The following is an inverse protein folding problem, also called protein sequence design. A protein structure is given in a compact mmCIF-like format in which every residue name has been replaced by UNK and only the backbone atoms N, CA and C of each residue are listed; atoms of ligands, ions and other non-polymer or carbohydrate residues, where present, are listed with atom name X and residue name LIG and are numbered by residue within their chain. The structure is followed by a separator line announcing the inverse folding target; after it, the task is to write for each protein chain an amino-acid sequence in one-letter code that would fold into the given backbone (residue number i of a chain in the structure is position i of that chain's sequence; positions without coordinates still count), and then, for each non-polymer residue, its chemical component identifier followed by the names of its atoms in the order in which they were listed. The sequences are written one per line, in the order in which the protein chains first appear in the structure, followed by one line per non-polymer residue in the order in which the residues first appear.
data_IF_366284869452
#
_entry.id   IF_366284869452
#
_cell.length_a   1.000
_cell.length_b   1.000
_cell.length_c   1.000
_cell.angle_alpha   90.00
_cell.angle_beta   90.00
_cell.angle_gamma   90.00
#
_symmetry.space_group_name_H-M   'P 1'
#
loop_
_entity.id
_entity.type
_entity.pdbx_description
1 polymer ?
#
# COMPACT_ATOMS: atom_id res chain seq x y z
N UNK A 1 8.14 -8.47 -7.16
CA UNK A 1 8.24 -8.62 -5.94
C UNK A 1 7.46 -8.30 -5.20
N UNK A 2 6.87 -8.56 -4.39
CA UNK A 2 6.53 -7.47 -2.84
C UNK A 2 7.46 -7.58 -1.79
N UNK A 3 7.74 -6.42 -1.13
CA UNK A 3 8.41 -6.64 0.21
C UNK A 3 7.06 -6.98 1.41
N UNK A 4 7.16 -8.16 2.17
CA UNK A 4 6.48 -7.68 3.28
C UNK A 4 6.92 -7.62 4.42
N UNK A 5 6.54 -6.82 5.58
CA UNK A 5 6.32 -6.68 6.89
C UNK A 5 5.54 -7.03 7.77
N UNK A 6 5.88 -7.63 9.17
CA UNK A 6 4.77 -8.28 9.55
C UNK A 6 5.10 -7.52 11.04
N UNK A 7 3.95 -6.93 12.16
CA UNK A 7 3.86 -6.38 12.66
C UNK A 7 3.24 -7.82 13.69
N UNK A 8 4.06 -8.13 14.47
CA UNK A 8 3.65 -9.28 15.51
C UNK A 8 3.01 -8.11 17.01
N UNK A 9 1.80 -8.09 17.49
CA UNK A 9 1.49 -7.42 18.34
C UNK A 9 1.14 -7.82 19.50
N UNK A 10 1.45 -7.13 20.54
CA UNK A 10 0.59 -7.84 22.26
C UNK A 10 -0.81 -8.26 22.06
N UNK A 11 -1.39 -6.98 21.97
CA UNK A 11 -2.81 -6.56 21.89
C UNK A 11 -3.55 -6.51 20.64
N UNK A 12 -4.75 -6.75 20.48
CA UNK A 12 -5.98 -6.78 19.97
C UNK A 12 -5.51 -5.72 19.01
N UNK A 13 -5.27 -5.13 17.64
CA UNK A 13 -5.33 -3.68 16.99
C UNK A 13 -6.57 -3.60 16.66
N UNK A 14 -7.03 -2.06 17.24
CA UNK A 14 -7.95 -1.70 17.10
C UNK A 14 -8.03 -0.37 15.66
N UNK A 15 -9.59 0.26 15.66
CA UNK A 15 -9.25 1.27 14.24
C UNK A 15 -8.33 2.28 14.92
N UNK A 16 -8.16 2.66 16.24
CA UNK A 16 -7.48 3.83 16.09
C UNK A 16 -5.81 4.14 16.10
N UNK A 17 -5.75 2.93 16.31
CA UNK A 17 -4.41 2.59 16.64
C UNK A 17 -3.80 2.01 14.86
N UNK A 18 -4.68 1.31 13.94
CA UNK A 18 -4.37 0.97 12.61
C UNK A 18 -4.30 2.54 12.18
N UNK A 19 -5.29 3.57 12.33
CA UNK A 19 -5.33 4.57 12.02
C UNK A 19 -4.54 5.65 11.90
N UNK A 20 -3.55 5.48 13.33
CA UNK A 20 -2.90 6.43 13.82
C UNK A 20 -1.55 5.94 13.42
N UNK A 21 -1.34 4.47 13.60
CA UNK A 21 0.07 4.34 12.50
C UNK A 21 0.13 4.28 10.95
N UNK A 22 -0.74 3.95 10.12
CA UNK A 22 -1.07 4.80 8.93
C UNK A 22 -0.57 5.76 8.95
N UNK A 23 -1.25 7.14 9.90
CA UNK A 23 -0.85 8.83 9.51
C UNK A 23 0.50 8.72 10.22
N UNK A 24 1.33 7.90 10.79
CA UNK A 24 2.53 8.24 11.31
C UNK A 24 3.65 7.06 10.14
N UNK A 25 2.63 6.48 9.34
CA UNK A 25 3.58 5.69 8.00
C UNK A 25 3.77 7.15 6.84
N UNK A 26 2.64 7.54 6.27
CA UNK A 26 2.84 8.96 5.77
C UNK A 26 1.40 9.59 5.83
N UNK A 27 1.28 10.73 6.01
CA UNK A 27 -0.36 11.54 6.66
C UNK A 27 -1.04 11.41 5.18
N UNK A 28 -0.59 11.74 3.87
CA UNK A 28 -0.99 12.40 2.74
C UNK A 28 -1.95 11.35 1.75
N UNK A 29 -1.67 10.11 2.51
CA UNK A 29 -2.11 8.62 1.47
C UNK A 29 -3.53 8.26 1.29
N UNK A 30 -4.06 8.46 0.23
CA UNK A 30 -5.68 7.62 0.41
C UNK A 30 -5.91 5.97 0.91
N UNK A 31 -6.59 6.38 1.56
CA UNK A 31 -7.05 4.94 2.37
C UNK A 31 -7.96 4.44 1.33
N UNK A 32 -7.79 2.97 1.38
CA UNK A 32 -9.49 2.14 0.16
C UNK A 32 -9.11 1.11 0.81
N UNK A 33 -10.31 0.35 0.51
CA UNK A 33 -10.85 -0.99 1.04
C UNK A 33 -10.38 -2.02 -0.03
N UNK A 34 -10.10 -3.04 0.09
CA UNK A 34 -10.43 -4.09 -1.50
C UNK A 34 -10.50 -5.54 -0.79
N UNK A 35 -10.05 -6.28 -1.25
CA UNK A 35 -10.58 -7.70 -1.28
C UNK A 35 -12.23 -7.99 0.07
N UNK A 36 -13.33 -7.44 -0.30
CA UNK A 36 -14.21 -7.40 0.04
C UNK A 36 -13.79 -7.18 1.66
N UNK A 37 -13.47 -5.75 2.44
CA UNK A 37 -13.10 -5.54 3.61
C UNK A 37 -11.64 -5.98 4.26
N UNK A 38 -11.34 -7.18 3.71
CA UNK A 38 -10.27 -7.89 4.51
C UNK A 38 -8.58 -7.62 4.23
N UNK A 39 -8.85 -6.21 3.29
CA UNK A 39 -7.32 -5.67 2.86
C UNK A 39 -7.54 -3.66 3.08
N UNK A 40 -6.81 -3.29 3.42
CA UNK A 40 -6.90 -1.95 3.63
C UNK A 40 -5.37 -1.87 2.71
N UNK A 41 -5.81 -0.82 2.00
CA UNK A 41 -4.68 0.02 1.07
C UNK A 41 -4.22 1.31 0.93
N UNK A 42 -3.30 2.02 1.32
CA UNK A 42 -2.41 3.42 1.40
C UNK A 42 -2.11 3.29 -0.36
N UNK A 43 -3.02 3.94 -0.61
CA UNK A 43 -3.21 4.86 -2.28
C UNK A 43 -2.45 5.98 -1.86
N UNK A 44 -1.72 6.42 -3.85
CA UNK A 44 -1.14 7.89 -3.97
C UNK A 44 -2.49 8.59 -4.74
N UNK A 45 -1.85 10.03 -5.08
CA UNK A 45 -3.17 10.97 -5.65
C UNK A 45 -3.69 10.05 -6.37
N UNK A 46 -2.86 9.74 -7.82
CA UNK A 46 -3.49 8.69 -9.14
C UNK A 46 -4.39 7.42 -8.72
N UNK A 47 -4.10 7.13 -7.40
CA UNK A 47 -5.07 5.85 -7.04
C UNK A 47 -4.02 4.55 -7.05
N UNK A 48 -2.88 4.42 -7.46
CA UNK A 48 -1.54 3.13 -7.30
C UNK A 48 -1.18 3.09 -5.94
N UNK A 49 -1.90 1.33 -5.51
CA UNK A 49 -1.54 1.29 -4.34
C UNK A 49 -0.45 0.93 -3.97
N UNK A 50 0.12 1.82 -2.78
CA UNK A 50 1.73 1.51 -2.25
C UNK A 50 1.74 0.52 -1.47
N UNK A 51 0.91 0.61 -0.31
CA UNK A 51 1.41 -0.44 0.99
C UNK A 51 -0.18 -1.32 0.88
N UNK A 52 -0.31 -2.37 0.83
CA UNK A 52 -1.94 -3.36 1.00
C UNK A 52 -1.15 -4.05 2.78
N UNK A 53 -2.40 -3.72 3.52
CA UNK A 53 -2.64 -4.23 5.16
C UNK A 53 -3.13 -5.15 5.23
N UNK A 54 -3.18 -6.14 5.14
CA UNK A 54 -4.33 -7.36 5.74
C UNK A 54 -4.79 -7.22 7.10
N UNK A 55 -5.79 -7.96 7.34
CA UNK A 55 -6.78 -7.60 8.33
C UNK A 55 -6.00 -8.45 9.60
N UNK A 56 -6.24 -7.96 10.64
CA UNK A 56 -5.20 -8.68 12.05
C UNK A 56 -5.72 -9.91 12.41
N UNK A 57 -5.01 -10.78 12.72
CA UNK A 57 -5.27 -11.99 12.64
C UNK A 57 -4.68 -12.45 14.05
N UNK A 58 -5.22 -13.38 14.83
CA UNK A 58 -4.91 -14.05 16.59
C UNK A 58 -4.12 -15.15 16.46
N UNK A 59 -3.10 -15.23 16.28
CA UNK A 59 -2.16 -16.60 16.34
C UNK A 59 -2.70 -17.08 17.77
N UNK A 60 -3.58 -18.54 17.20
CA UNK A 60 -4.16 -19.18 18.62
C UNK A 60 -3.33 -20.56 18.68
N UNK A 61 -2.06 -21.02 17.97
CA UNK A 61 -1.87 -22.20 17.51
C UNK A 61 -0.67 -21.97 18.09
N UNK A 62 -0.25 -22.67 19.48
CA UNK A 62 0.97 -22.53 19.91
C UNK A 62 2.17 -22.68 19.46
N UNK A 63 3.37 -22.38 19.36
CA UNK A 63 4.49 -22.45 18.30
C UNK A 63 4.21 -21.82 16.62
N UNK A 64 3.42 -21.48 16.48
CA UNK A 64 3.12 -21.00 14.78
C UNK A 64 3.55 -20.04 14.43
N UNK A 65 4.52 -18.86 15.43
CA UNK A 65 5.57 -17.89 15.17
C UNK A 65 6.39 -18.50 15.52
N UNK A 66 6.89 -19.50 15.87
CA UNK A 66 8.09 -20.30 16.21
C UNK A 66 8.31 -20.97 14.56
N UNK A 67 7.34 -21.89 14.18
CA UNK A 67 7.49 -22.40 12.58
C UNK A 67 7.73 -21.23 11.52
N UNK A 68 7.01 -20.35 11.70
CA UNK A 68 7.10 -19.36 10.74
C UNK A 68 8.50 -18.53 10.46
N UNK A 69 8.41 -17.82 12.08
CA UNK A 69 9.67 -16.96 11.75
C UNK A 69 10.55 -17.62 12.52
N UNK A 70 10.76 -18.44 13.07
CA UNK A 70 11.93 -19.18 14.08
C UNK A 70 12.00 -19.01 16.00
N UNK A 71 12.68 -19.78 16.35
CA UNK A 71 12.59 -19.68 17.83
C UNK A 71 13.12 -18.36 18.60
N UNK A 72 14.23 -17.60 17.74
CA UNK A 72 14.25 -16.25 17.94
C UNK A 72 14.14 -15.18 18.35
N UNK A 73 12.33 -15.16 17.19
CA UNK A 73 11.60 -14.11 17.04
C UNK A 73 9.74 -14.64 18.10
N UNK A 74 9.48 -16.00 18.08
CA UNK A 74 9.03 -16.55 19.04
C UNK A 74 9.31 -16.12 20.40
N UNK A 75 10.50 -16.29 20.91
CA UNK A 75 10.67 -15.95 21.86
C UNK A 75 10.38 -14.64 22.73
N UNK A 76 10.13 -13.86 22.11
CA UNK A 76 10.15 -12.00 22.44
C UNK A 76 8.46 -11.81 22.12
N UNK A 77 7.93 -13.06 22.16
CA UNK A 77 6.07 -12.20 22.14
C UNK A 77 5.57 -13.34 23.32
N UNK A 78 4.05 -12.86 23.24
CA UNK A 78 3.26 -13.07 24.32
C UNK A 78 2.40 -14.34 23.32
N UNK A 79 2.10 -15.57 24.03
CA UNK A 79 1.13 -16.64 23.51
C UNK A 79 -0.21 -16.43 24.03
N UNK A 80 -1.27 -16.02 23.46
CA UNK A 80 -1.10 -15.43 22.28
C UNK A 80 -0.59 -14.50 22.16
N UNK A 81 -0.59 -14.31 20.34
CA UNK A 81 -0.39 -12.37 19.64
C UNK A 81 -1.01 -12.56 18.63
N UNK A 82 -0.73 -11.22 18.20
CA UNK A 82 -1.57 -10.72 17.22
C UNK A 82 -0.81 -10.50 15.89
N UNK A 83 -1.22 -10.67 14.56
CA UNK A 83 -0.26 -10.49 13.33
C UNK A 83 -0.89 -9.89 12.48
N UNK A 84 0.09 -8.70 12.00
CA UNK A 84 -0.77 -7.79 11.19
C UNK A 84 0.72 -7.94 9.93
N UNK A 85 -0.01 -7.92 8.82
CA UNK A 85 0.80 -8.32 7.59
C UNK A 85 0.78 -7.34 6.39
N UNK A 86 1.89 -6.05 6.38
CA UNK A 86 1.70 -4.90 5.60
C UNK A 86 2.70 -5.30 4.41
N UNK A 87 1.83 -5.50 3.16
CA UNK A 87 2.57 -5.95 1.82
C UNK A 87 3.04 -4.63 1.23
N UNK A 88 4.42 -4.05 1.16
CA UNK A 88 4.93 -3.09 -0.08
C UNK A 88 4.86 -3.23 -1.43
N UNK A 89 4.08 -2.41 -2.14
CA UNK A 89 3.96 -2.92 -3.74
C UNK A 89 5.44 -2.29 -4.57
N UNK A 90 5.75 -3.13 -5.43
CA UNK A 90 6.90 -2.45 -6.50
C UNK A 90 8.12 -3.31 -5.58
N UNK A 91 9.22 -2.80 -6.27
CA UNK A 91 10.81 -2.92 -5.94
C UNK A 91 11.34 -1.80 -5.38
N UNK A 92 10.96 -0.68 -5.45
CA UNK A 92 10.75 0.55 -4.94
C UNK A 92 10.92 0.56 -3.12
N UNK A 93 12.32 1.78 -3.29
CA UNK A 93 12.25 1.60 -1.27
C UNK A 93 11.53 2.30 -0.62
N UNK A 94 10.45 3.08 -1.40
CA UNK A 94 9.46 3.96 -0.99
C UNK A 94 8.47 3.14 0.01
N UNK A 95 7.84 2.47 -1.13
CA UNK A 95 6.70 1.47 -0.70
C UNK A 95 7.59 0.39 0.93
N UNK A 96 8.37 -0.01 0.99
CA UNK A 96 9.17 -1.25 1.98
C UNK A 96 9.21 -0.01 2.97
N UNK A 97 9.78 0.98 2.31
CA UNK A 97 10.06 2.40 4.15
C UNK A 97 8.78 2.67 4.56
N UNK A 98 7.32 2.57 3.66
CA UNK A 98 6.31 3.20 4.12
C UNK A 98 5.71 1.27 5.07
N UNK A 99 5.94 0.59 4.32
CA UNK A 99 5.76 -0.91 5.68
C UNK A 99 6.14 -0.93 6.90
N UNK A 100 7.59 -0.46 6.98
CA UNK A 100 8.36 -0.82 8.04
C UNK A 100 7.68 0.63 9.00
N UNK A 101 7.48 1.45 9.05
CA UNK A 101 6.81 3.20 9.47
C UNK A 101 5.58 2.42 10.08
N UNK A 102 4.85 1.67 9.23
CA UNK A 102 3.27 1.35 9.56
C UNK A 102 3.31 0.10 10.44
N UNK A 103 4.30 -0.95 10.43
CA UNK A 103 4.57 -1.94 11.49
C UNK A 103 5.12 -1.21 12.36
N UNK A 104 6.19 -0.44 12.41
CA UNK A 104 6.92 -0.15 13.70
C UNK A 104 6.28 1.03 14.56
N UNK A 105 4.96 2.09 13.87
CA UNK A 105 4.07 2.66 14.71
C UNK A 105 3.31 1.75 15.56
N UNK A 106 2.76 0.69 14.68
CA UNK A 106 1.45 -0.64 15.07
C UNK A 106 2.05 -0.96 16.47
N UNK A 107 3.38 -1.51 16.29
CA UNK A 107 4.27 -2.51 17.37
C UNK A 107 4.74 -1.15 18.59
N UNK A 108 4.91 -0.19 18.35
CA UNK A 108 5.36 1.37 19.48
C UNK A 108 3.95 1.73 20.13
N UNK A 109 2.60 1.36 19.87
CA UNK A 109 1.51 1.49 20.74
C UNK A 109 0.87 0.70 21.51
N UNK A 110 1.05 -1.16 20.53
CA UNK A 110 0.70 -2.09 21.44
C UNK A 110 1.46 -3.28 21.72
N UNK A 111 3.10 -2.75 21.84
CA UNK A 111 3.89 -3.49 22.33
C UNK A 111 4.09 -5.03 21.20
N UNK A 112 4.99 -5.97 20.82
CA UNK A 112 5.75 -6.54 20.26
C UNK A 112 7.09 -6.09 19.67
N UNK A 113 7.02 -6.75 18.23
CA UNK A 113 8.14 -6.48 17.17
C UNK A 113 7.64 -6.21 15.83
N UNK A 114 9.07 -5.84 14.92
CA UNK A 114 8.63 -6.13 13.36
C UNK A 114 9.62 -7.07 12.91
N UNK A 115 8.63 -7.95 12.19
CA UNK A 115 9.95 -8.97 11.28
C UNK A 115 9.44 -8.78 9.77
N UNK A 116 10.67 -8.83 9.09
CA UNK A 116 10.88 -8.62 7.60
C UNK A 116 11.79 -9.66 7.10
N UNK A 117 11.67 -10.47 5.94
CA UNK A 117 12.10 -11.29 5.59
C UNK A 117 13.91 -11.13 5.04
N UNK A 118 14.00 -9.80 4.77
CA UNK A 118 15.37 -9.01 4.44
C UNK A 118 15.23 -7.48 5.18
N UNK A 119 16.44 -6.81 5.65
CA UNK A 119 16.61 -5.75 6.55
C UNK A 119 15.53 -4.18 5.40
N UNK A 120 15.53 -3.60 6.00
CA UNK A 120 14.91 -2.41 5.46
C UNK A 120 15.57 -1.63 4.14
N UNK A 121 15.55 -1.32 3.18
CA UNK A 121 16.45 -1.22 2.15
C UNK A 121 17.14 0.19 2.74
N UNK A 122 18.51 0.51 2.57
CA UNK A 122 18.94 1.96 2.87
C UNK A 122 18.03 3.10 2.16
N UNK A 123 17.68 3.93 3.50
CA UNK A 123 16.69 4.75 2.90
C UNK A 123 15.71 4.83 3.07
N UNK A 124 14.96 3.75 3.66
CA UNK A 124 13.25 3.14 3.50
C UNK A 124 12.92 4.07 4.86
N UNK A 125 14.01 4.26 5.67
CA UNK A 125 13.19 4.90 7.15
C UNK A 125 13.59 6.62 7.03
N UNK A 126 13.70 7.13 5.85
CA UNK A 126 13.66 8.26 5.42
C UNK A 126 12.23 8.60 5.15
N UNK A 127 12.40 10.24 5.38
CA UNK A 127 10.90 10.56 5.25
C UNK A 127 10.71 10.43 3.59
N UNK A 128 9.23 9.76 3.20
CA UNK A 128 9.38 9.84 1.35
C UNK A 128 9.12 11.19 1.07
N UNK A 129 9.91 11.09 0.09
CA UNK A 129 10.21 12.65 -0.49
C UNK A 129 8.44 13.09 -0.83
N UNK A 130 7.94 14.40 -0.35
CA UNK A 130 6.80 15.23 -1.14
C UNK A 130 6.85 14.62 -2.33
N UNK A 131 5.88 14.26 -3.08
CA UNK A 131 5.75 14.01 -4.22
C UNK A 131 6.20 14.83 -5.59
N UNK A 132 7.62 14.17 -6.04
CA UNK A 132 8.19 14.81 -6.77
C UNK A 132 7.24 15.33 -8.20
N UNK A 133 7.81 16.49 -9.12
CA UNK A 133 6.89 16.39 -10.31
C UNK A 133 6.52 14.70 -11.08
N UNK A 134 5.56 13.76 -11.07
CA UNK A 134 5.99 13.07 -11.66
C UNK A 134 6.27 12.99 -13.59
N UNK A 135 6.87 12.18 -13.64
CA UNK A 135 6.90 12.02 -15.49
C UNK A 135 5.66 11.88 -15.64
N UNK A 136 5.22 12.89 -17.05
CA UNK A 136 3.62 13.30 -17.39
C UNK A 136 3.56 11.88 -18.07
N UNK A 137 2.19 11.14 -18.03
CA UNK A 137 1.77 9.98 -18.76
C UNK A 137 2.00 9.55 -20.06
N UNK A 138 2.59 8.93 -20.64
CA UNK A 138 3.13 8.98 -21.85
C UNK A 138 1.80 9.56 -22.35
N UNK A 139 2.33 10.40 -23.68
CA UNK A 139 1.04 11.00 -24.69
C UNK A 139 -0.19 10.25 -24.95
N UNK A 140 -1.04 10.24 -25.21
CA UNK A 140 -2.45 9.42 -26.00
C UNK A 140 -1.73 8.94 -27.04
N UNK A 141 -2.34 7.47 -27.19
CA UNK A 141 -1.97 7.26 -28.33
C UNK A 141 -2.35 8.74 -29.39
N UNK A 142 -1.22 8.67 -30.44
CA UNK A 142 -1.37 9.52 -31.28
C UNK A 142 -3.71 9.31 -31.73
N UNK A 143 -4.48 10.06 -32.39
CA UNK A 143 -5.98 9.62 -32.74
C UNK A 143 -5.47 9.07 -34.06
N UNK A 144 -6.47 7.73 -33.80
CA UNK A 144 -6.51 7.46 -35.12
C UNK A 144 -7.23 8.29 -36.45
N UNK A 145 -5.82 8.26 -37.70
CA UNK A 145 -6.21 9.25 -38.57
C UNK A 145 -8.08 8.88 -39.21
N UNK A 146 -8.13 8.00 -39.06
CA UNK A 146 -9.33 7.14 -39.77
C UNK A 146 -10.83 7.98 -38.79
N UNK A 147 -10.29 8.18 -37.78
CA UNK A 147 -11.74 8.75 -36.90
C UNK A 147 -11.90 10.29 -37.41
N UNK A 148 -10.45 10.71 -36.84
CA UNK A 148 -10.32 12.64 -37.70
C UNK A 148 -11.09 12.73 -38.93
N UNK A 149 -10.70 11.83 -40.10
CA UNK A 149 -11.62 12.02 -41.36
C UNK A 149 -12.84 11.69 -41.23
N UNK A 150 -13.59 10.21 -40.34
CA UNK A 150 -14.99 10.64 -39.83
C UNK A 150 -15.73 12.24 -39.31
N UNK A 151 -14.96 12.64 -38.32
CA UNK A 151 -15.19 13.71 -37.78
C UNK A 151 -14.96 14.79 -38.64
N UNK A 152 -14.61 15.03 -39.75
CA UNK A 152 -14.50 16.26 -40.52
C UNK A 152 -15.53 16.18 -41.06
N UNK A 153 -15.91 14.52 -41.99
CA UNK A 153 -16.45 14.42 -43.29
C UNK A 153 -18.46 14.74 -41.91
N UNK A 154 -18.54 14.28 -41.17
CA UNK A 154 -19.46 14.70 -40.25
C UNK A 154 -19.90 15.87 -40.05
N UNK A 155 -18.93 17.43 -40.08
CA UNK A 155 -18.69 18.30 -39.61
C UNK A 155 -19.42 19.46 -40.84
N UNK A 156 -18.52 18.66 -41.94
CA UNK A 156 -18.94 19.23 -43.32
C UNK A 156 -20.58 19.15 -43.76
N UNK A 157 -20.79 17.64 -43.59
CA UNK A 157 -22.12 17.19 -43.72
C UNK A 157 -23.02 18.40 -43.06
N UNK A 158 -23.02 18.36 -41.80
CA UNK A 158 -23.72 18.98 -40.47
C UNK A 158 -23.86 20.88 -40.75
N UNK A 159 -22.47 20.93 -42.05
CA UNK A 159 -22.99 22.76 -42.47
C UNK A 159 -23.72 22.76 -43.64
N UNK A 160 -23.44 21.93 -44.67
CA UNK A 160 -24.09 21.54 -45.86
C UNK A 160 -25.70 21.38 -45.23
N UNK A 161 -26.17 20.88 -44.03
CA UNK A 161 -27.64 20.97 -43.91
C UNK A 161 -28.23 21.78 -43.58
N UNK A 162 -27.24 22.62 -43.00
CA UNK A 162 -27.83 24.19 -42.06
C UNK A 162 -27.88 25.12 -42.99
N UNK A 163 -27.53 25.44 -44.25
CA UNK A 163 -26.98 26.19 -45.56
C UNK A 163 -28.37 26.41 -46.25
N UNK A 164 -28.89 25.03 -46.29
CA UNK A 164 -30.17 24.79 -47.26
C UNK A 164 -31.63 24.71 -46.43
#
# INVERSE_FOLDING_TARGET
MTYDVVALVREAPDLRALVDSMVDAHPDLKVAGAGDGAVIQLCDDSGRALLSIEAAQEVLVPGEVERLLGADIAAQLPDPCWWVEARAAGADPGPAGLAHRFAGGLVQRLGGLVWSPRPAPPGALDPLPAPGPQDPPPPPPAPDPERQQDQQRNHDQQQERRDT
#
